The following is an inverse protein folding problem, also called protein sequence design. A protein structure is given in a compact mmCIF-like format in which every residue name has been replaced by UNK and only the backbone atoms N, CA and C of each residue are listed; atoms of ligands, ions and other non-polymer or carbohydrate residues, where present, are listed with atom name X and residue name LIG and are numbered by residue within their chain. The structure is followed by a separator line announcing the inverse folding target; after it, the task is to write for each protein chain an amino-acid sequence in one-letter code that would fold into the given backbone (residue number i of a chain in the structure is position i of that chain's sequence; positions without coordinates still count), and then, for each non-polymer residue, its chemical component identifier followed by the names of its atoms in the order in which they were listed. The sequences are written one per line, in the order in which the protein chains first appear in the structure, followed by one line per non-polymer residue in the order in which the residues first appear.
data_IF_215757274297
#
_entry.id   IF_215757274297
#
_cell.length_a   1.000
_cell.length_b   1.000
_cell.length_c   1.000
_cell.angle_alpha   90.00
_cell.angle_beta   90.00
_cell.angle_gamma   90.00
#
_symmetry.space_group_name_H-M   'P 1'
#
loop_
_entity.id
_entity.type
_entity.pdbx_description
1 polymer ?
#
# COMPACT_ATOMS: atom_id res chain seq x y z
N UNK A 1 -7.90 18.49 -42.19
CA UNK A 1 -9.14 18.13 -41.86
C UNK A 1 -9.87 19.12 -40.99
N UNK A 2 -11.36 19.80 -41.76
CA UNK A 2 -12.24 21.00 -41.38
C UNK A 2 -12.87 20.44 -39.97
N UNK A 3 -12.70 22.14 -39.00
CA UNK A 3 -12.81 22.69 -37.78
C UNK A 3 -13.87 21.88 -37.40
N UNK A 4 -15.33 21.93 -38.51
CA UNK A 4 -16.52 21.67 -38.13
C UNK A 4 -16.40 20.24 -37.64
N UNK A 5 -16.36 19.46 -38.38
CA UNK A 5 -15.80 17.40 -37.92
C UNK A 5 -15.11 17.56 -36.57
N UNK A 6 -14.06 18.14 -36.04
CA UNK A 6 -13.45 17.96 -35.25
C UNK A 6 -14.81 18.35 -33.49
N UNK A 7 -15.19 19.09 -34.22
CA UNK A 7 -16.27 19.72 -33.10
C UNK A 7 -17.26 18.43 -32.45
N UNK A 8 -18.04 18.15 -33.21
CA UNK A 8 -19.52 17.01 -33.48
C UNK A 8 -18.56 15.62 -33.08
N UNK A 9 -17.06 15.52 -33.52
CA UNK A 9 -16.53 14.23 -32.90
C UNK A 9 -16.81 14.68 -31.28
N UNK A 10 -15.95 15.53 -30.87
CA UNK A 10 -15.40 15.97 -29.47
C UNK A 10 -17.19 15.70 -28.80
N UNK A 11 -18.40 16.23 -29.43
CA UNK A 11 -19.43 16.40 -28.63
C UNK A 11 -20.46 15.09 -28.56
N UNK A 12 -20.13 14.37 -29.53
CA UNK A 12 -20.18 12.55 -29.19
C UNK A 12 -19.52 12.38 -27.93
N UNK A 13 -18.48 12.43 -28.15
CA UNK A 13 -17.23 11.68 -26.95
C UNK A 13 -17.90 12.15 -25.47
N UNK A 14 -18.01 13.68 -25.84
CA UNK A 14 -18.28 13.93 -24.10
C UNK A 14 -19.84 13.61 -23.91
N UNK A 15 -20.62 13.59 -24.72
CA UNK A 15 -22.36 13.41 -24.85
C UNK A 15 -21.90 11.47 -24.36
N UNK A 16 -21.56 10.61 -25.32
CA UNK A 16 -21.24 9.14 -24.75
C UNK A 16 -20.98 8.98 -23.29
N UNK A 17 -19.44 9.76 -23.37
CA UNK A 17 -18.65 10.12 -21.84
C UNK A 17 -19.92 9.93 -20.59
N UNK A 18 -20.51 10.80 -20.85
CA UNK A 18 -21.67 11.79 -20.01
C UNK A 18 -22.59 10.33 -19.58
N UNK A 19 -23.64 9.98 -20.83
CA UNK A 19 -24.34 8.91 -20.71
C UNK A 19 -23.39 7.90 -19.93
N UNK A 20 -22.65 7.07 -20.26
CA UNK A 20 -21.79 6.06 -19.88
C UNK A 20 -21.59 6.28 -18.04
N UNK A 21 -21.53 7.32 -17.68
CA UNK A 21 -21.03 7.89 -16.21
C UNK A 21 -22.42 7.57 -15.61
N UNK A 22 -23.30 8.45 -16.15
CA UNK A 22 -24.73 8.05 -15.27
C UNK A 22 -25.41 7.00 -15.34
N UNK A 23 -25.02 6.02 -16.24
CA UNK A 23 -26.09 4.81 -16.60
C UNK A 23 -24.70 3.73 -15.12
N UNK A 24 -23.55 3.66 -15.54
CA UNK A 24 -22.47 3.12 -14.41
C UNK A 24 -22.99 3.76 -12.95
N UNK A 25 -23.50 5.32 -12.83
CA UNK A 25 -23.63 5.56 -11.28
C UNK A 25 -24.84 4.94 -11.41
N UNK A 26 -26.01 5.06 -11.66
CA UNK A 26 -27.38 4.43 -11.61
C UNK A 26 -27.45 2.65 -10.86
N UNK A 27 -26.27 1.93 -11.91
CA UNK A 27 -26.21 0.70 -12.10
C UNK A 27 -25.85 0.65 -10.38
N UNK A 28 -24.69 1.62 -10.31
CA UNK A 28 -23.63 1.08 -8.68
C UNK A 28 -24.95 1.08 -7.75
N UNK A 29 -25.80 1.50 -7.60
CA UNK A 29 -26.46 1.97 -6.59
C UNK A 29 -27.42 0.71 -6.98
N UNK A 30 -27.81 0.24 -7.77
CA UNK A 30 -28.94 -0.96 -8.11
C UNK A 30 -28.54 -2.07 -7.96
N UNK A 31 -27.01 -2.14 -7.82
CA UNK A 31 -26.38 -3.34 -7.46
C UNK A 31 -25.64 -4.16 -6.01
N UNK A 32 -25.97 -3.43 -5.15
CA UNK A 32 -25.81 -2.82 -3.59
C UNK A 32 -24.55 -3.26 -3.24
N UNK A 33 -23.97 -2.48 -4.45
CA UNK A 33 -22.35 -2.60 -4.39
C UNK A 33 -21.71 -2.03 -2.77
N UNK A 34 -20.69 -2.55 -2.05
CA UNK A 34 -20.30 -2.85 -1.07
C UNK A 34 -18.90 -1.40 -1.27
N UNK A 35 -18.95 -0.95 0.11
CA UNK A 35 -17.87 0.01 -0.29
C UNK A 35 -16.54 -0.62 0.72
N UNK A 36 -15.54 -0.51 0.46
CA UNK A 36 -14.28 -1.30 0.60
C UNK A 36 -13.80 -0.92 1.86
N UNK A 37 -14.49 -0.17 2.80
CA UNK A 37 -14.11 0.67 3.79
C UNK A 37 -15.26 1.37 4.01
N UNK A 38 -15.37 1.83 5.98
CA UNK A 38 -16.31 2.31 6.38
C UNK A 38 -16.33 4.08 6.52
N UNK A 39 -15.47 4.19 6.01
CA UNK A 39 -14.86 5.54 5.94
C UNK A 39 -15.21 6.59 4.78
N UNK A 40 -15.65 5.78 3.55
CA UNK A 40 -15.32 5.81 2.17
C UNK A 40 -16.92 6.07 1.74
N UNK A 41 -16.81 7.52 0.78
CA UNK A 41 -18.14 7.79 0.61
C UNK A 41 -18.52 6.92 -0.40
N UNK A 42 -19.98 6.79 -0.27
CA UNK A 42 -20.98 5.89 -1.13
C UNK A 42 -21.13 6.57 -1.91
N UNK A 43 -21.21 8.03 -2.11
CA UNK A 43 -21.26 8.99 -3.77
C UNK A 43 -19.92 9.13 -4.49
N UNK A 44 -18.86 9.27 -3.71
CA UNK A 44 -17.49 9.35 -4.29
C UNK A 44 -16.67 7.88 -4.90
N UNK A 45 -17.18 6.94 -4.23
CA UNK A 45 -16.29 5.43 -5.05
C UNK A 45 -17.03 5.20 -6.35
N UNK A 46 -18.09 5.42 -6.59
CA UNK A 46 -18.42 5.39 -7.99
C UNK A 46 -18.01 6.27 -9.19
N UNK A 47 -17.76 7.61 -8.67
CA UNK A 47 -17.54 8.72 -9.26
C UNK A 47 -15.93 8.26 -9.60
N UNK A 48 -15.18 8.24 -8.72
CA UNK A 48 -13.69 8.16 -8.43
C UNK A 48 -13.05 7.22 -9.77
N UNK A 49 -14.42 5.42 -9.53
CA UNK A 49 -14.16 4.57 -9.79
C UNK A 49 -14.06 5.17 -11.56
N UNK A 50 -15.58 5.70 -11.90
CA UNK A 50 -15.63 5.83 -13.35
C UNK A 50 -14.35 7.13 -13.61
N UNK A 51 -13.99 8.10 -12.97
CA UNK A 51 -13.05 9.02 -13.59
C UNK A 51 -11.55 8.24 -13.68
N UNK A 52 -11.35 7.11 -12.85
CA UNK A 52 -10.00 6.48 -13.12
C UNK A 52 -10.30 5.82 -14.73
N UNK A 53 -11.05 5.15 -15.02
CA UNK A 53 -12.11 4.18 -15.58
C UNK A 53 -11.58 5.12 -17.69
N UNK A 54 -11.76 6.76 -17.48
CA UNK A 54 -11.94 7.29 -18.56
C UNK A 54 -10.69 8.36 -18.68
N UNK A 55 -9.73 8.75 -17.42
CA UNK A 55 -8.50 8.74 -17.23
C UNK A 55 -7.68 7.93 -18.30
N UNK A 56 -7.55 6.32 -17.98
CA UNK A 56 -6.81 5.35 -18.73
C UNK A 56 -7.17 5.44 -20.43
N UNK A 57 -8.34 5.51 -20.57
CA UNK A 57 -9.17 5.63 -21.96
C UNK A 57 -8.34 6.65 -22.35
N UNK A 58 -8.24 8.02 -22.04
CA UNK A 58 -7.58 9.16 -22.19
C UNK A 58 -6.42 8.49 -22.69
N UNK A 59 -5.60 8.37 -21.62
CA UNK A 59 -3.80 8.20 -21.55
C UNK A 59 -3.72 7.09 -22.50
N UNK A 60 -4.82 6.05 -22.57
CA UNK A 60 -4.02 5.13 -24.05
C UNK A 60 -4.40 5.84 -25.13
N UNK A 61 -5.48 6.44 -25.22
CA UNK A 61 -5.88 7.29 -26.88
C UNK A 61 -4.90 8.11 -26.70
N UNK A 62 -4.07 9.11 -25.98
CA UNK A 62 -2.80 10.02 -25.93
C UNK A 62 -1.85 9.28 -26.73
N UNK A 63 -1.36 8.18 -26.30
CA UNK A 63 -0.31 7.08 -26.05
C UNK A 63 -0.49 6.77 -27.61
N UNK A 64 -1.59 5.83 -28.16
CA UNK A 64 -1.91 5.41 -29.40
C UNK A 64 -1.75 6.81 -30.67
N UNK A 65 -2.14 7.99 -30.16
CA UNK A 65 -1.91 9.22 -30.98
C UNK A 65 -0.28 9.56 -31.18
N UNK A 66 0.04 9.42 -30.62
CA UNK A 66 1.83 9.78 -29.83
C UNK A 66 2.52 8.88 -30.94
N UNK A 67 2.47 7.54 -30.91
CA UNK A 67 3.18 5.95 -31.23
C UNK A 67 2.34 6.30 -32.64
N UNK A 68 1.90 6.62 -33.34
CA UNK A 68 0.85 7.12 -34.58
C UNK A 68 1.51 7.60 -35.40
N UNK A 69 1.75 8.96 -34.79
CA UNK A 69 2.67 10.37 -35.18
C UNK A 69 4.24 10.01 -35.29
N UNK A 70 4.78 9.26 -34.52
CA UNK A 70 6.02 8.65 -34.42
C UNK A 70 6.24 7.48 -35.53
N UNK A 71 4.93 6.55 -35.86
CA UNK A 71 5.40 5.64 -36.61
C UNK A 71 5.04 6.77 -37.74
N UNK A 72 4.48 7.63 -38.48
CA UNK A 72 4.34 8.36 -39.46
C UNK A 72 5.32 8.76 -40.19
N UNK A 73 7.03 9.06 -38.92
CA UNK A 73 8.09 9.18 -38.96
C UNK A 73 9.34 8.31 -39.01
N UNK A 74 9.01 7.24 -38.66
CA UNK A 74 9.89 6.13 -38.33
C UNK A 74 10.29 5.55 -39.79
N UNK A 75 11.58 5.31 -39.73
CA UNK A 75 12.11 4.07 -40.93
C UNK A 75 11.61 2.93 -41.47
N UNK A 76 12.18 1.93 -42.35
CA UNK A 76 11.64 1.03 -42.32
C UNK A 76 12.00 -0.33 -41.27
N UNK A 77 12.80 -0.05 -40.08
CA UNK A 77 13.61 -0.22 -39.17
C UNK A 77 12.52 -0.43 -37.80
N UNK A 78 11.03 0.45 -37.93
CA UNK A 78 9.94 0.19 -36.25
C UNK A 78 9.83 -0.83 -35.77
N UNK A 79 9.54 -1.62 -36.81
CA UNK A 79 8.71 -2.92 -36.50
C UNK A 79 9.62 -3.81 -35.65
N UNK A 80 11.81 -3.86 -35.42
CA UNK A 80 12.07 -3.93 -34.73
C UNK A 80 12.14 -3.44 -33.63
N UNK A 81 12.28 -1.71 -33.93
CA UNK A 81 12.48 -1.01 -32.69
C UNK A 81 11.26 -1.27 -31.61
N UNK A 82 10.18 -1.23 -32.12
CA UNK A 82 9.14 -0.47 -30.98
C UNK A 82 8.80 -2.22 -30.11
N UNK A 83 8.92 -3.04 -30.45
CA UNK A 83 8.78 -4.49 -29.65
C UNK A 83 9.69 -4.39 -28.74
N UNK A 84 11.37 -4.35 -29.10
CA UNK A 84 12.24 -3.87 -28.38
C UNK A 84 12.05 -3.04 -27.36
N UNK A 85 11.95 -1.86 -27.76
CA UNK A 85 11.47 -0.90 -26.67
C UNK A 85 10.32 -1.04 -25.61
N UNK A 86 9.51 -1.74 -25.99
CA UNK A 86 8.52 -2.53 -24.99
C UNK A 86 9.12 -3.41 -24.19
N UNK A 87 9.71 -4.44 -24.74
CA UNK A 87 10.54 -5.13 -23.62
C UNK A 87 11.48 -5.19 -22.94
N UNK A 88 12.25 -3.91 -23.47
CA UNK A 88 13.44 -3.14 -22.36
C UNK A 88 12.20 -1.99 -21.37
N UNK A 89 11.42 -1.59 -21.69
CA UNK A 89 10.57 -0.82 -20.97
C UNK A 89 9.91 -1.74 -19.63
N UNK A 90 9.33 -2.98 -20.00
CA UNK A 90 9.04 -3.93 -19.50
C UNK A 90 9.89 -4.22 -18.63
N UNK A 91 11.38 -4.61 -18.86
CA UNK A 91 12.18 -4.93 -18.35
C UNK A 91 12.42 -4.06 -17.29
N UNK A 92 12.34 -2.68 -17.41
CA UNK A 92 12.90 -1.79 -16.84
C UNK A 92 11.80 -1.59 -15.13
N UNK A 93 10.50 -1.59 -15.81
CA UNK A 93 9.38 -1.88 -14.64
C UNK A 93 9.73 -3.13 -14.01
N UNK A 94 9.96 -4.16 -14.04
CA UNK A 94 10.08 -5.36 -13.52
C UNK A 94 11.17 -4.58 -12.57
N UNK A 95 12.52 -4.48 -13.19
CA UNK A 95 13.85 -4.09 -12.26
C UNK A 95 13.38 -2.93 -11.67
N UNK A 96 12.88 -2.72 -11.66
CA UNK A 96 11.95 -1.06 -10.57
C UNK A 96 11.22 -1.53 -9.72
N UNK A 97 10.64 -2.25 -9.91
CA UNK A 97 10.02 -3.60 -8.85
C UNK A 97 10.59 -4.26 -8.21
N UNK A 98 12.00 -4.73 -8.78
CA UNK A 98 13.18 -5.79 -7.91
C UNK A 98 13.59 -4.62 -7.57
N UNK A 99 13.89 -3.34 -7.79
CA UNK A 99 15.15 -2.37 -7.02
C UNK A 99 14.36 -1.33 -6.01
N UNK A 100 13.15 -1.33 -6.16
CA UNK A 100 12.37 -0.65 -5.06
C UNK A 100 12.95 -1.73 -3.85
N UNK A 101 13.03 -0.55 -2.76
CA UNK A 101 13.30 -1.00 -0.92
C UNK A 101 12.02 -1.98 -0.63
N UNK A 102 11.40 -3.20 -1.31
CA UNK A 102 10.53 -3.66 -1.15
C UNK A 102 10.62 -5.51 -1.59
N UNK A 103 11.85 -5.19 -3.11
CA UNK A 103 11.74 -6.59 -3.82
C UNK A 103 12.86 -7.70 -3.38
N UNK A 104 13.75 -7.43 -3.08
CA UNK A 104 14.71 -8.03 -2.29
C UNK A 104 14.61 -9.08 -0.91
N UNK A 105 13.42 -8.49 0.12
CA UNK A 105 13.85 -8.88 1.66
C UNK A 105 12.52 -8.95 1.77
N UNK A 106 11.51 -8.99 1.50
CA UNK A 106 9.78 -9.60 2.10
C UNK A 106 9.12 -9.79 0.63
N UNK A 107 9.06 -11.20 0.72
CA UNK A 107 7.62 -12.18 0.41
C UNK A 107 6.39 -11.36 1.14
N UNK A 108 5.40 -11.16 0.68
CA UNK A 108 4.24 -10.31 1.28
C UNK A 108 3.89 -8.82 1.08
N UNK A 109 4.31 -8.34 -0.05
CA UNK A 109 3.33 -7.16 0.15
C UNK A 109 2.31 -7.77 -0.94
N UNK A 110 1.17 -7.20 -0.09
CA UNK A 110 -0.36 -7.36 -0.83
C UNK A 110 -1.23 -7.41 0.29
N UNK A 111 -0.75 -8.65 0.96
CA UNK A 111 -2.10 -9.14 1.95
C UNK A 111 -1.66 -10.04 3.18
N UNK A 112 -2.12 -9.74 4.46
CA UNK A 112 -1.79 -10.40 5.48
C UNK A 112 -2.59 -11.24 5.22
N UNK A 113 -1.71 -12.95 5.56
CA UNK A 113 -1.52 -14.46 5.26
C UNK A 113 -2.31 -14.35 7.09
N UNK A 114 -3.69 -15.27 7.30
CA UNK A 114 -3.47 -16.16 8.32
C UNK A 114 -2.38 -17.29 8.87
N UNK A 115 -2.47 -17.77 9.85
CA UNK A 115 -1.86 -18.57 10.05
C UNK A 115 -1.90 -19.89 9.08
N UNK A 116 -3.20 -19.97 8.89
CA UNK A 116 -3.61 -21.22 7.81
C UNK A 116 -3.62 -20.70 6.57
N UNK A 117 -2.51 -20.16 6.13
CA UNK A 117 -1.85 -19.35 4.75
C UNK A 117 -3.26 -18.75 3.98
N UNK A 118 -4.81 -18.49 4.32
CA UNK A 118 -4.99 -17.71 3.96
C UNK A 118 -5.49 -16.42 4.03
N UNK A 119 -5.72 -15.74 2.95
CA UNK A 119 -5.60 -14.34 2.54
C UNK A 119 -7.08 -13.71 3.51
N UNK A 120 -6.84 -12.81 3.72
CA UNK A 120 -7.73 -12.04 4.68
C UNK A 120 -8.77 -11.18 3.41
N UNK A 121 -9.68 -11.05 3.85
CA UNK A 121 -10.74 -11.12 3.04
C UNK A 121 -12.21 -9.63 3.49
N UNK A 122 -12.44 -9.45 4.30
CA UNK A 122 -12.80 -8.70 5.06
C UNK A 122 -12.04 -7.80 6.06
N UNK A 123 -12.75 -6.65 6.37
CA UNK A 123 -12.88 -5.78 7.47
C UNK A 123 -12.92 -6.20 8.65
N UNK A 124 -13.89 -7.11 8.65
CA UNK A 124 -14.23 -8.20 10.24
C UNK A 124 -13.01 -9.36 10.69
N UNK A 125 -12.41 -10.28 9.30
CA UNK A 125 -11.49 -10.90 9.24
C UNK A 125 -10.08 -10.05 9.80
N UNK A 126 -10.34 -9.10 9.27
CA UNK A 126 -8.96 -8.51 9.34
C UNK A 126 -9.01 -8.02 11.02
N UNK A 127 -9.98 -7.04 11.59
CA UNK A 127 -10.47 -7.02 13.26
C UNK A 127 -10.13 -7.99 14.09
N UNK A 128 -10.72 -9.62 13.31
CA UNK A 128 -10.44 -10.56 14.95
C UNK A 128 -9.21 -11.42 13.93
N UNK A 129 -8.27 -11.21 13.22
CA UNK A 129 -6.60 -10.85 13.48
C UNK A 129 -5.99 -9.71 13.70
N UNK A 130 -6.39 -8.64 13.94
CA UNK A 130 -6.01 -8.06 14.41
C UNK A 130 -6.12 -7.89 16.70
N UNK A 131 -6.91 -8.90 16.59
CA UNK A 131 -7.50 -8.65 18.19
C UNK A 131 -6.66 -10.34 18.70
N UNK A 132 -6.04 -10.89 18.20
CA UNK A 132 -5.16 -11.82 18.52
C UNK A 132 -4.04 -11.54 19.17
N UNK A 133 -3.74 -12.09 20.50
CA UNK A 133 -2.30 -11.71 21.02
C UNK A 133 -1.48 -12.73 20.80
N UNK A 134 -0.76 -11.93 19.40
CA UNK A 134 0.93 -12.54 19.09
C UNK A 134 1.91 -12.19 19.88
N UNK A 135 2.37 -12.81 20.61
CA UNK A 135 3.62 -12.90 22.05
C UNK A 135 4.97 -13.18 21.05
N UNK A 136 5.50 -12.60 20.79
CA UNK A 136 6.84 -12.43 19.60
C UNK A 136 7.51 -13.78 20.60
N UNK A 137 7.82 -14.89 19.80
CA UNK A 137 8.74 -15.92 20.86
C UNK A 137 10.39 -15.71 20.55
N UNK A 138 10.43 -14.67 19.88
CA UNK A 138 11.88 -13.80 20.77
C UNK A 138 11.98 -12.99 21.46
N UNK A 139 10.88 -13.13 22.33
CA UNK A 139 10.89 -11.71 24.04
C UNK A 139 10.23 -13.06 24.52
N UNK A 140 11.51 -13.23 25.78
CA UNK A 140 11.14 -13.84 27.09
C UNK A 140 9.95 -13.34 27.64
N UNK A 141 9.16 -14.13 28.68
CA UNK A 141 8.14 -13.33 29.21
C UNK A 141 8.73 -13.11 30.37
N UNK A 142 7.58 -12.04 30.62
CA UNK A 142 8.11 -11.34 32.30
C UNK A 142 8.79 -11.83 33.03
N UNK A 143 9.76 -11.71 33.98
CA UNK A 143 10.17 -12.64 35.13
C UNK A 143 9.43 -11.59 35.92
N UNK A 144 8.95 -12.73 37.09
CA UNK A 144 8.18 -12.65 38.18
C UNK A 144 8.42 -11.40 39.03
N UNK A 145 7.81 -10.43 39.16
CA UNK A 145 7.62 -9.17 39.74
C UNK A 145 8.31 -8.41 39.17
N UNK A 146 8.20 -8.45 37.60
CA UNK A 146 8.43 -7.40 36.59
C UNK A 146 7.83 -5.98 36.44
N UNK A 147 8.77 -5.07 36.61
CA UNK A 147 8.15 -3.69 36.98
C UNK A 147 7.97 -3.00 35.45
N UNK A 148 6.56 -3.08 35.55
CA UNK A 148 5.88 -2.68 33.55
C UNK A 148 5.96 -1.27 33.82
N UNK A 149 5.78 -0.52 35.08
CA UNK A 149 5.50 0.78 35.29
C UNK A 149 6.81 1.47 34.86
N UNK A 150 7.78 1.06 35.17
CA UNK A 150 9.17 1.56 35.05
C UNK A 150 9.68 1.17 33.69
N UNK A 151 9.64 0.24 33.07
CA UNK A 151 9.95 -0.07 31.82
C UNK A 151 8.56 0.61 30.89
N UNK A 152 7.58 0.70 31.20
CA UNK A 152 6.61 1.95 30.38
C UNK A 152 7.62 3.41 30.46
N UNK A 153 7.89 4.30 31.44
CA UNK A 153 8.57 5.14 31.96
C UNK A 153 9.58 5.41 31.05
N UNK A 154 10.60 4.00 30.94
CA UNK A 154 11.64 3.66 29.85
C UNK A 154 11.26 3.98 28.88
N UNK A 155 9.87 3.29 28.08
CA UNK A 155 9.74 3.26 26.38
C UNK A 155 9.41 4.32 26.00
N UNK A 156 8.83 5.46 27.13
CA UNK A 156 8.17 6.47 26.78
C UNK A 156 9.34 7.75 26.63
N UNK A 157 10.41 7.67 27.05
CA UNK A 157 11.72 8.36 27.46
C UNK A 157 12.21 7.92 26.13
N UNK A 158 12.64 6.79 25.89
CA UNK A 158 13.79 6.30 25.04
C UNK A 158 13.20 6.50 23.47
N UNK A 159 11.59 5.68 23.35
CA UNK A 159 10.90 5.87 22.17
C UNK A 159 10.49 7.36 21.55
N UNK A 160 10.62 8.01 22.23
CA UNK A 160 9.90 9.42 21.98
C UNK A 160 11.19 10.48 21.37
N UNK A 161 12.08 9.76 21.64
CA UNK A 161 14.02 11.07 21.29
C UNK A 161 13.69 11.49 19.77
N UNK A 162 13.63 10.46 18.83
CA UNK A 162 13.68 10.71 17.42
C UNK A 162 12.30 11.06 16.93
N UNK A 163 11.29 10.24 17.47
CA UNK A 163 9.77 10.54 16.85
C UNK A 163 8.58 10.41 17.97
N UNK A 164 7.81 10.62 17.90
CA UNK A 164 6.40 10.45 19.00
C UNK A 164 5.77 8.72 18.14
N UNK A 165 5.59 8.61 19.18
CA UNK A 165 5.02 7.06 19.63
C UNK A 165 4.12 7.26 18.79
N UNK A 166 3.02 8.48 19.14
CA UNK A 166 1.56 8.49 18.38
C UNK A 166 1.92 7.93 16.57
N UNK A 167 2.82 8.32 16.04
CA UNK A 167 3.24 8.21 14.74
C UNK A 167 3.69 7.18 14.15
N UNK A 168 4.30 6.19 15.17
CA UNK A 168 4.86 5.50 14.55
C UNK A 168 3.85 3.90 14.97
N UNK A 169 3.04 3.99 15.85
CA UNK A 169 2.15 2.72 17.12
C UNK A 169 1.46 1.98 15.86
N UNK A 170 0.54 2.71 14.53
CA UNK A 170 -0.22 1.65 13.91
C UNK A 170 0.70 0.88 12.69
N UNK A 171 1.99 1.43 12.65
CA UNK A 171 2.96 0.81 11.59
C UNK A 171 3.73 -0.47 13.11
N UNK A 172 4.32 -0.17 14.41
CA UNK A 172 4.15 -1.03 15.35
C UNK A 172 3.34 -1.76 15.18
N UNK A 173 2.42 -1.97 15.57
CA UNK A 173 1.22 -3.03 15.91
C UNK A 173 0.60 -3.83 14.58
N UNK A 174 1.19 -3.12 12.80
CA UNK A 174 0.54 -4.07 12.42
C UNK A 174 1.57 -4.96 11.35
N UNK A 175 2.81 -3.99 11.86
CA UNK A 175 4.53 -4.86 11.21
C UNK A 175 4.48 -5.88 11.94
N UNK A 176 5.20 -5.24 13.24
CA UNK A 176 5.83 -6.08 14.04
C UNK A 176 5.44 -6.64 15.70
N UNK A 177 4.47 -5.86 16.00
CA UNK A 177 3.67 -7.24 16.78
C UNK A 177 3.18 -8.24 17.08
N UNK A 178 2.49 -7.99 15.44
CA UNK A 178 1.26 -9.03 15.12
C UNK A 178 2.42 -9.95 14.47
N UNK A 179 3.28 -9.82 13.70
CA UNK A 179 4.38 -10.77 13.00
C UNK A 179 5.35 -11.67 13.65
N UNK A 180 4.86 -11.02 15.12
CA UNK A 180 5.98 -11.72 16.26
C UNK A 180 7.33 -11.28 16.44
N UNK A 181 7.71 -10.29 15.72
CA UNK A 181 8.45 -9.47 15.47
C UNK A 181 8.91 -8.51 16.07
N UNK A 182 8.82 -8.57 17.68
CA UNK A 182 8.89 -7.10 18.87
C UNK A 182 10.63 -7.13 18.86
N UNK A 183 11.42 -8.08 18.97
CA UNK A 183 12.36 -8.27 19.11
C UNK A 183 13.52 -7.32 18.11
N UNK A 184 13.03 -7.84 16.52
CA UNK A 184 13.79 -7.09 15.09
C UNK A 184 13.50 -5.52 15.61
N UNK A 185 12.43 -5.47 15.81
CA UNK A 185 11.92 -3.80 15.92
C UNK A 185 12.93 -2.92 17.04
N UNK A 186 12.96 -3.62 17.95
CA UNK A 186 13.44 -2.60 19.44
C UNK A 186 14.86 -3.05 19.11
N UNK A 187 15.51 -3.83 18.47
CA UNK A 187 17.04 -3.98 18.23
C UNK A 187 17.51 -3.11 16.98
N UNK A 188 16.46 -2.93 15.99
CA UNK A 188 16.93 -1.82 14.97
C UNK A 188 17.48 -0.63 15.61
N UNK A 189 16.01 -0.19 16.14
CA UNK A 189 15.80 1.30 17.56
C UNK A 189 16.94 1.09 18.38
N UNK A 190 17.76 0.26 19.24
CA UNK A 190 18.72 -0.34 19.81
C UNK A 190 19.99 0.40 19.03
N UNK A 191 20.39 -0.15 17.43
CA UNK A 191 21.33 -0.41 16.95
C UNK A 191 21.43 1.07 16.39
N UNK A 192 20.47 2.08 15.81
CA UNK A 192 20.39 3.42 15.23
C UNK A 192 21.62 4.41 16.15
N UNK A 193 21.97 5.07 15.24
CA UNK A 193 23.07 6.13 15.70
C UNK A 193 22.35 7.38 16.44
N UNK A 194 22.70 7.44 17.94
CA UNK A 194 22.22 8.44 19.15
C UNK A 194 20.71 8.00 19.59
N UNK A 195 20.57 6.56 19.43
CA UNK A 195 19.14 5.77 20.11
C UNK A 195 19.67 6.13 21.77
N UNK A 196 20.69 5.77 22.43
CA UNK A 196 21.27 5.82 24.00
C UNK A 196 20.36 4.31 24.58
N UNK A 197 20.71 3.48 23.70
CA UNK A 197 19.37 2.52 24.41
C UNK A 197 20.44 1.60 24.29
N UNK A 198 20.70 0.60 26.05
CA UNK A 198 21.47 -0.51 26.34
C UNK A 198 20.87 -1.38 26.01
N UNK A 199 21.36 -2.59 26.09
CA UNK A 199 21.07 -4.30 25.83
C UNK A 199 20.02 -4.66 26.84
N UNK A 200 20.26 -4.23 27.92
CA UNK A 200 19.21 -4.14 29.20
C UNK A 200 18.18 -3.39 29.05
N UNK A 201 18.04 -2.34 28.64
CA UNK A 201 16.78 -1.62 28.60
C UNK A 201 16.43 -1.73 27.37
N UNK A 202 16.89 -2.51 26.07
CA UNK A 202 16.31 -3.40 24.70
C UNK A 202 15.37 -4.04 25.48
N UNK A 203 15.80 -4.47 26.45
CA UNK A 203 15.00 -6.26 27.08
C UNK A 203 14.16 -6.19 27.75
N UNK A 204 13.50 -4.91 28.37
CA UNK A 204 12.83 -4.39 29.37
C UNK A 204 11.57 -3.93 28.70
N UNK A 205 11.88 -2.83 27.38
CA UNK A 205 11.26 -2.18 25.99
C UNK A 205 10.74 -3.50 25.70
N UNK A 206 11.67 -4.62 25.10
CA UNK A 206 10.88 -5.53 24.72
C UNK A 206 9.87 -5.98 25.30
N UNK A 207 10.15 -6.25 26.48
CA UNK A 207 9.04 -7.32 27.41
C UNK A 207 7.53 -6.89 27.50
N UNK A 208 7.67 -5.20 28.22
CA UNK A 208 6.78 -4.06 27.90
C UNK A 208 6.12 -4.18 26.17
N UNK A 209 6.28 -3.81 25.75
CA UNK A 209 5.83 -3.93 24.18
C UNK A 209 5.42 -5.24 23.81
N UNK A 210 5.58 -6.53 24.16
CA UNK A 210 5.04 -7.60 23.80
C UNK A 210 3.87 -7.82 24.94
N UNK A 211 3.86 -7.64 26.08
CA UNK A 211 3.21 -7.78 26.78
C UNK A 211 1.88 -6.52 27.68
N UNK A 212 2.21 -5.27 27.16
CA UNK A 212 1.47 -4.34 27.58
C UNK A 212 0.69 -3.81 26.61
N UNK A 213 1.50 -3.40 25.30
CA UNK A 213 1.09 -2.80 24.06
C UNK A 213 0.69 -3.82 22.82
#
# INVERSE_FOLDING_TARGET
MDKKSNGKLLAVAAGSAALMGTFFFGLSFLTDYKLPAENISAITTPLSSFAGWMALILFASLTIMGLGKMSAKISSKWFLSFPLSIIAIVAVMFASLWFRPSGLLMSTTGRTITTDGKYIRSVAELNAYMEKPVVSANVPPAPAGFDFNAAKTLFDTKCNVCHTQGSTMDAFKSKYKKTGKVDVIVKRMQATPGSGITVEESNDIMIYMNEKL
#
